data_IF_508851834756
#
_entry.id   IF_508851834756
#
_cell.length_a   1.000
_cell.length_b   1.000
_cell.length_c   1.000
_cell.angle_alpha   90.00
_cell.angle_beta   90.00
_cell.angle_gamma   90.00
#
_symmetry.space_group_name_H-M   'P 1'
#
loop_
_entity.id
_entity.type
_entity.pdbx_description
1 polymer ?
2 non-polymer ?
3 non-polymer ?
4 water ?
#
# COMPACT_ATOMS: atom_id res chain seq x y z
N UNK A 2 4.22 -21.57 -15.51
CA UNK A 2 4.88 -20.65 -14.55
C UNK A 2 3.85 -19.77 -13.85
N UNK A 3 4.06 -19.56 -12.55
CA UNK A 3 3.16 -18.73 -11.76
C UNK A 3 3.97 -17.69 -11.00
N UNK A 4 3.30 -16.62 -10.59
CA UNK A 4 3.97 -15.56 -9.83
C UNK A 4 3.65 -15.80 -8.36
N UNK A 5 4.64 -15.59 -7.49
CA UNK A 5 4.45 -15.79 -6.06
C UNK A 5 3.79 -14.60 -5.41
N UNK A 6 3.88 -13.45 -6.05
CA UNK A 6 3.28 -12.25 -5.49
C UNK A 6 3.02 -11.15 -6.50
N UNK A 7 2.12 -10.23 -6.12
CA UNK A 7 1.78 -9.11 -6.97
C UNK A 7 2.08 -7.86 -6.16
N UNK A 8 2.82 -6.94 -6.76
CA UNK A 8 3.24 -5.72 -6.09
C UNK A 8 2.75 -4.51 -6.88
N UNK A 9 1.91 -3.72 -6.24
CA UNK A 9 1.38 -2.51 -6.84
C UNK A 9 1.98 -1.30 -6.11
N UNK A 10 2.53 -0.36 -6.87
CA UNK A 10 3.06 0.84 -6.26
C UNK A 10 2.46 2.02 -6.99
N UNK A 11 2.12 3.06 -6.24
CA UNK A 11 1.51 4.24 -6.84
C UNK A 11 1.97 5.50 -6.14
N UNK A 12 2.14 6.56 -6.92
CA UNK A 12 2.50 7.84 -6.35
C UNK A 12 1.22 8.66 -6.52
N UNK A 13 0.65 9.09 -5.41
CA UNK A 13 -0.60 9.85 -5.43
C UNK A 13 -0.38 11.34 -5.24
N UNK A 14 -0.87 12.14 -6.19
CA UNK A 14 -0.72 13.59 -6.13
C UNK A 14 -2.06 14.30 -5.94
N UNK A 15 -2.00 15.54 -5.47
CA UNK A 15 -3.21 16.30 -5.27
C UNK A 15 -4.00 15.82 -4.07
N UNK A 16 -3.31 15.18 -3.13
CA UNK A 16 -3.97 14.67 -1.93
C UNK A 16 -4.03 15.76 -0.86
N UNK A 17 -5.21 15.98 -0.29
CA UNK A 17 -5.36 16.99 0.75
C UNK A 17 -4.36 16.72 1.88
N UNK A 18 -3.66 17.77 2.29
CA UNK A 18 -2.65 17.69 3.35
C UNK A 18 -3.19 17.14 4.67
N UNK A 19 -4.46 17.43 4.96
CA UNK A 19 -5.06 16.97 6.21
C UNK A 19 -5.31 15.46 6.24
N UNK A 20 -5.33 14.82 5.08
CA UNK A 20 -5.57 13.38 5.01
C UNK A 20 -4.30 12.56 5.23
N UNK A 21 -3.14 13.22 5.13
CA UNK A 21 -1.86 12.53 5.25
C UNK A 21 -0.80 13.22 6.10
N UNK A 22 -1.20 14.07 7.03
CA UNK A 22 -0.21 14.78 7.84
C UNK A 22 0.20 14.12 9.17
N UNK A 23 -0.71 13.38 9.80
CA UNK A 23 -0.38 12.76 11.08
C UNK A 23 -0.42 11.22 11.00
N UNK A 24 0.18 10.55 11.98
CA UNK A 24 0.17 9.09 12.02
C UNK A 24 -1.27 8.56 12.12
N UNK A 25 -2.09 9.21 12.93
CA UNK A 25 -3.48 8.81 13.11
C UNK A 25 -4.14 8.55 11.77
N UNK A 26 -3.91 9.46 10.82
CA UNK A 26 -4.49 9.35 9.48
C UNK A 26 -4.00 8.08 8.76
N UNK A 27 -2.68 7.88 8.72
CA UNK A 27 -2.10 6.73 8.03
C UNK A 27 -2.57 5.42 8.65
N UNK A 28 -2.58 5.39 9.98
CA UNK A 28 -3.02 4.21 10.73
C UNK A 28 -4.45 3.86 10.38
N UNK A 29 -5.35 4.83 10.44
CA UNK A 29 -6.74 4.56 10.11
C UNK A 29 -6.83 4.05 8.68
N UNK A 30 -6.13 4.74 7.79
CA UNK A 30 -6.10 4.41 6.38
C UNK A 30 -5.67 2.96 6.11
N UNK A 31 -4.49 2.59 6.60
CA UNK A 31 -3.97 1.24 6.38
C UNK A 31 -4.76 0.16 7.13
N UNK A 32 -5.30 0.49 8.30
CA UNK A 32 -6.10 -0.49 9.04
C UNK A 32 -7.34 -0.73 8.19
N UNK A 33 -7.83 0.35 7.59
CA UNK A 33 -9.01 0.26 6.76
C UNK A 33 -8.77 -0.53 5.49
N UNK A 34 -7.56 -0.41 4.93
CA UNK A 34 -7.23 -1.12 3.71
C UNK A 34 -7.17 -2.61 3.99
N UNK A 35 -6.43 -2.97 5.04
CA UNK A 35 -6.26 -4.35 5.44
C UNK A 35 -7.60 -5.05 5.64
N UNK A 36 -8.52 -4.43 6.38
CA UNK A 36 -9.83 -5.03 6.62
C UNK A 36 -10.67 -5.10 5.34
N UNK A 37 -10.70 -4.02 4.58
CA UNK A 37 -11.46 -3.99 3.33
C UNK A 37 -10.96 -5.07 2.37
N UNK A 38 -9.64 -5.30 2.35
CA UNK A 38 -9.06 -6.30 1.46
C UNK A 38 -9.05 -7.70 2.06
N UNK A 39 -9.52 -7.80 3.30
CA UNK A 39 -9.56 -9.07 4.00
C UNK A 39 -8.16 -9.69 4.10
N UNK A 40 -7.17 -8.83 4.34
CA UNK A 40 -5.80 -9.29 4.48
C UNK A 40 -5.52 -9.56 5.95
N UNK A 41 -4.59 -10.46 6.22
CA UNK A 41 -4.24 -10.78 7.59
C UNK A 41 -2.89 -10.13 7.93
N UNK A 42 -2.88 -9.39 9.02
CA UNK A 42 -1.69 -8.68 9.46
C UNK A 42 -0.83 -9.44 10.45
N UNK A 43 0.48 -9.26 10.33
CA UNK A 43 1.40 -9.86 11.28
C UNK A 43 1.60 -8.75 12.32
N UNK A 44 1.99 -7.58 11.82
CA UNK A 44 2.23 -6.40 12.66
C UNK A 44 2.18 -5.13 11.81
N UNK A 45 2.22 -3.98 12.47
CA UNK A 45 2.18 -2.70 11.78
C UNK A 45 3.02 -1.68 12.54
N UNK A 46 3.74 -0.85 11.80
CA UNK A 46 4.60 0.15 12.41
C UNK A 46 4.49 1.50 11.73
N UNK A 47 4.35 2.54 12.56
CA UNK A 47 4.21 3.90 12.07
C UNK A 47 5.22 4.86 12.65
N UNK A 48 5.47 5.94 11.92
CA UNK A 48 6.40 6.95 12.38
C UNK A 48 5.92 8.35 11.99
N UNK A 49 5.96 9.27 12.95
CA UNK A 49 5.54 10.64 12.73
C UNK A 49 6.76 11.50 12.43
N UNK A 50 6.73 12.20 11.30
CA UNK A 50 7.84 13.08 10.94
C UNK A 50 7.46 14.51 11.29
N UNK A 51 8.47 15.34 11.51
CA UNK A 51 8.22 16.75 11.81
C UNK A 51 8.55 17.53 10.55
N UNK A 52 7.81 18.62 10.28
CA UNK A 52 6.70 19.17 11.07
C UNK A 52 5.41 18.42 10.79
N UNK A 53 5.51 17.42 9.92
CA UNK A 53 4.36 16.61 9.54
C UNK A 53 4.77 15.52 8.56
N UNK A 54 3.82 14.66 8.22
CA UNK A 54 4.12 13.58 7.31
C UNK A 54 4.42 12.34 8.12
N UNK A 55 4.17 11.17 7.54
CA UNK A 55 4.38 9.93 8.26
C UNK A 55 4.67 8.72 7.38
N UNK A 56 5.24 7.69 8.00
CA UNK A 56 5.53 6.44 7.33
C UNK A 56 4.68 5.37 8.02
N UNK A 57 4.22 4.40 7.23
CA UNK A 57 3.43 3.33 7.78
C UNK A 57 3.76 2.07 7.01
N UNK A 58 4.03 0.98 7.71
CA UNK A 58 4.34 -0.28 7.06
C UNK A 58 3.60 -1.41 7.77
N UNK A 59 3.04 -2.31 6.98
CA UNK A 59 2.32 -3.45 7.54
C UNK A 59 2.91 -4.72 6.96
N UNK A 60 3.38 -5.61 7.83
CA UNK A 60 3.90 -6.89 7.39
C UNK A 60 2.67 -7.80 7.30
N UNK A 61 2.47 -8.43 6.14
CA UNK A 61 1.32 -9.31 5.95
C UNK A 61 1.68 -10.77 6.17
N UNK A 62 0.66 -11.59 6.42
CA UNK A 62 0.87 -13.02 6.64
C UNK A 62 0.39 -13.83 5.46
N UNK A 64 3.22 -10.27 2.18
CA UNK A 64 4.39 -9.41 2.07
C UNK A 64 4.21 -8.13 2.88
N UNK A 65 3.89 -7.02 2.22
CA UNK A 65 3.71 -5.77 2.94
C UNK A 65 2.96 -4.66 2.22
N UNK A 66 2.52 -3.69 3.02
CA UNK A 66 1.83 -2.51 2.53
C UNK A 66 2.60 -1.36 3.17
N UNK A 67 2.97 -0.36 2.38
CA UNK A 67 3.70 0.76 2.95
C UNK A 67 3.20 2.07 2.38
N UNK A 68 3.41 3.15 3.14
CA UNK A 68 3.03 4.48 2.70
C UNK A 68 3.93 5.52 3.36
N UNK A 69 4.41 6.45 2.54
CA UNK A 69 5.28 7.53 2.98
C UNK A 69 4.56 8.78 2.48
N UNK A 70 4.51 9.83 3.30
CA UNK A 70 3.79 11.02 2.88
C UNK A 70 4.51 12.36 3.05
N UNK A 71 4.07 13.33 2.25
CA UNK A 71 4.62 14.68 2.24
C UNK A 71 3.44 15.63 2.09
N UNK A 72 2.87 16.05 3.22
CA UNK A 72 1.73 16.97 3.20
C UNK A 72 1.98 18.22 2.34
N UNK A 73 3.17 18.80 2.45
CA UNK A 73 3.48 20.02 1.70
C UNK A 73 3.40 19.84 0.19
N UNK A 74 3.47 18.59 -0.27
CA UNK A 74 3.41 18.29 -1.70
C UNK A 74 2.13 17.57 -2.09
N UNK A 75 1.22 17.39 -1.13
CA UNK A 75 -0.02 16.70 -1.42
C UNK A 75 0.30 15.34 -2.01
N UNK A 76 1.40 14.76 -1.53
CA UNK A 76 1.88 13.49 -2.05
C UNK A 76 2.00 12.35 -1.06
N UNK A 77 1.65 11.16 -1.55
CA UNK A 77 1.74 9.93 -0.77
C UNK A 77 2.22 8.82 -1.72
N UNK A 78 3.25 8.10 -1.30
CA UNK A 78 3.77 7.00 -2.11
C UNK A 78 3.35 5.71 -1.43
N UNK A 79 2.58 4.91 -2.16
CA UNK A 79 2.02 3.67 -1.63
C UNK A 79 2.50 2.36 -2.28
N UNK A 80 2.64 1.32 -1.46
CA UNK A 80 3.04 0.01 -1.95
C UNK A 80 2.11 -1.05 -1.38
N UNK A 81 1.55 -1.88 -2.25
CA UNK A 81 0.70 -2.98 -1.80
C UNK A 81 1.27 -4.22 -2.46
N UNK A 82 1.96 -5.02 -1.66
CA UNK A 82 2.62 -6.25 -2.10
C UNK A 82 2.06 -7.45 -1.33
N UNK A 83 1.30 -8.31 -2.00
CA UNK A 83 0.73 -9.51 -1.38
C UNK A 83 1.18 -10.77 -2.12
N UNK A 84 1.07 -11.92 -1.46
CA UNK A 84 1.47 -13.19 -2.06
C UNK A 84 0.29 -14.14 -2.19
N UNK A 85 0.05 -14.65 -3.39
CA UNK A 85 -1.05 -15.57 -3.59
C UNK A 85 -2.36 -15.00 -4.14
N UNK A 86 -3.01 -14.11 -3.40
CA UNK A 86 -4.29 -13.53 -3.84
C UNK A 86 -4.16 -12.12 -4.41
N UNK A 87 -4.02 -12.01 -5.74
CA UNK A 87 -3.88 -10.71 -6.41
C UNK A 87 -5.05 -9.76 -6.19
N UNK A 88 -6.26 -10.31 -6.13
CA UNK A 88 -7.43 -9.47 -5.93
C UNK A 88 -7.38 -8.70 -4.62
N UNK A 89 -6.67 -9.24 -3.63
CA UNK A 89 -6.56 -8.56 -2.35
C UNK A 89 -5.63 -7.35 -2.49
N UNK A 90 -4.55 -7.51 -3.26
CA UNK A 90 -3.65 -6.38 -3.47
C UNK A 90 -4.42 -5.26 -4.15
N UNK A 91 -5.20 -5.62 -5.17
CA UNK A 91 -5.96 -4.62 -5.89
C UNK A 91 -7.00 -3.94 -5.01
N UNK A 92 -7.70 -4.71 -4.20
CA UNK A 92 -8.71 -4.15 -3.30
C UNK A 92 -8.06 -3.18 -2.30
N UNK A 93 -6.92 -3.58 -1.75
CA UNK A 93 -6.22 -2.74 -0.79
C UNK A 93 -5.84 -1.41 -1.42
N UNK A 94 -5.32 -1.46 -2.64
CA UNK A 94 -4.92 -0.23 -3.33
C UNK A 94 -6.13 0.61 -3.74
N UNK A 95 -7.22 -0.04 -4.12
CA UNK A 95 -8.44 0.69 -4.51
C UNK A 95 -8.97 1.44 -3.30
N UNK A 96 -8.93 0.78 -2.15
CA UNK A 96 -9.40 1.38 -0.91
C UNK A 96 -8.55 2.60 -0.57
N UNK A 97 -7.24 2.40 -0.46
CA UNK A 97 -6.32 3.49 -0.15
C UNK A 97 -6.51 4.68 -1.08
N UNK A 98 -6.58 4.43 -2.39
CA UNK A 98 -6.76 5.51 -3.35
C UNK A 98 -8.09 6.26 -3.15
N UNK A 99 -9.19 5.53 -2.98
CA UNK A 99 -10.48 6.19 -2.80
C UNK A 99 -10.52 7.00 -1.52
N UNK A 100 -9.86 6.51 -0.47
CA UNK A 100 -9.86 7.25 0.78
C UNK A 100 -9.05 8.53 0.65
N UNK A 101 -7.92 8.45 -0.04
CA UNK A 101 -7.06 9.61 -0.22
C UNK A 101 -7.54 10.53 -1.34
N UNK A 102 -8.35 9.96 -2.23
CA UNK A 102 -8.91 10.71 -3.35
C UNK A 102 -7.91 11.67 -4.01
N UNK A 103 -6.85 11.13 -4.63
CA UNK A 103 -5.84 11.96 -5.29
C UNK A 103 -6.37 12.53 -6.62
N UNK A 104 -5.78 13.63 -7.08
CA UNK A 104 -6.19 14.24 -8.34
C UNK A 104 -5.44 13.63 -9.53
N UNK A 105 -4.20 13.22 -9.30
CA UNK A 105 -3.36 12.60 -10.33
C UNK A 105 -2.65 11.39 -9.76
N UNK A 106 -2.47 10.39 -10.61
CA UNK A 106 -1.83 9.16 -10.17
C UNK A 106 -0.83 8.58 -11.17
N UNK A 107 0.20 7.95 -10.63
CA UNK A 107 1.18 7.26 -11.45
C UNK A 107 1.26 5.90 -10.78
N UNK A 108 0.86 4.87 -11.50
CA UNK A 108 0.84 3.53 -10.94
C UNK A 108 1.58 2.53 -11.80
N UNK A 109 2.04 1.45 -11.17
CA UNK A 109 2.74 0.37 -11.86
C UNK A 109 2.53 -0.93 -11.08
N UNK A 110 2.45 -2.04 -11.80
CA UNK A 110 2.26 -3.35 -11.18
C UNK A 110 3.40 -4.29 -11.60
N UNK A 111 3.90 -5.07 -10.65
CA UNK A 111 4.99 -6.03 -10.89
C UNK A 111 4.63 -7.42 -10.35
N UNK A 112 4.95 -8.46 -11.09
CA UNK A 112 4.71 -9.81 -10.59
C UNK A 112 6.08 -10.12 -9.98
N UNK A 113 6.13 -10.34 -8.68
CA UNK A 113 7.41 -10.61 -8.02
C UNK A 113 7.66 -12.10 -7.81
N UNK A 114 8.74 -12.60 -8.39
CA UNK A 114 9.10 -14.00 -8.21
C UNK A 114 8.36 -14.98 -9.09
N UNK A 115 8.98 -15.35 -10.21
CA UNK A 115 8.38 -16.28 -11.14
C UNK A 115 8.99 -17.67 -10.98
N UNK A 116 8.13 -18.65 -10.70
CA UNK A 116 8.58 -20.02 -10.49
C UNK A 116 7.84 -21.02 -11.39
N UNK A 117 8.53 -22.10 -11.74
CA UNK A 117 7.98 -23.14 -12.60
C UNK A 117 6.84 -23.91 -11.95
N UNK A 118 5.92 -24.42 -12.78
CA UNK A 118 4.78 -25.21 -12.32
C UNK A 118 5.07 -26.68 -12.62
N UNK A 119 5.95 -26.90 -13.60
CA UNK A 119 6.38 -28.24 -13.98
C UNK A 119 7.84 -28.27 -13.59
N UNK A 120 8.32 -29.43 -13.18
CA UNK A 120 9.72 -29.56 -12.81
C UNK A 120 10.28 -30.55 -13.81
N UNK A 121 11.60 -30.67 -13.89
CA UNK A 121 12.12 -31.65 -14.82
C UNK A 121 12.34 -32.97 -14.09
N UNK A 122 11.56 -33.93 -14.55
CA UNK A 122 11.49 -35.30 -14.06
C UNK A 122 12.77 -36.15 -14.12
X LIG B 1 -4.91 14.98 9.42
X LIG C 1 -2.76 -1.58 11.62
#
# INVERSE_FOLDING_TARGET
XAKTLGLHILADLYGVDADKIDRVEDIRELLEGAVKYANLTKISSHYYQFQPHGATGVVLLAESHISIHTWPEHGLATVDVYTCGDPSKAYRAMDYIITQLNPKRIDKQVHERGIVEEESNQSEAEKLRSILLQV
MG MG
CA CA
#
